data_IF_263973844367
#
_entry.id   IF_263973844367
#
_cell.length_a   1.000
_cell.length_b   1.000
_cell.length_c   1.000
_cell.angle_alpha   90.00
_cell.angle_beta   90.00
_cell.angle_gamma   90.00
#
_symmetry.space_group_name_H-M   'P 1'
#
loop_
_entity.id
_entity.type
_entity.pdbx_description
1 polymer ?
#
# COMPACT_ATOMS: atom_id res chain seq x y z
N UNK A 1 16.20 3.57 -14.80
CA UNK A 1 15.58 1.89 -15.85
C UNK A 1 14.20 2.47 -15.90
N UNK A 2 13.47 2.58 -16.55
CA UNK A 2 11.91 2.59 -16.48
C UNK A 2 11.18 1.55 -15.68
N UNK A 3 10.58 2.33 -14.56
CA UNK A 3 9.64 1.24 -13.44
C UNK A 3 8.58 1.16 -14.37
N UNK A 4 8.28 0.01 -14.91
CA UNK A 4 6.93 -0.64 -15.75
C UNK A 4 6.30 -1.12 -14.48
N UNK A 5 5.11 -0.32 -14.66
CA UNK A 5 4.03 -0.92 -13.67
C UNK A 5 3.25 -2.11 -14.25
N UNK A 6 2.98 -2.94 -13.44
CA UNK A 6 2.61 -4.07 -13.90
C UNK A 6 1.39 -4.26 -14.06
N UNK A 7 0.47 -5.15 -14.87
CA UNK A 7 -1.11 -4.80 -15.78
C UNK A 7 -1.40 -5.61 -14.10
N UNK A 8 -2.83 -5.30 -13.83
CA UNK A 8 -3.68 -5.74 -12.37
C UNK A 8 -3.86 -6.66 -12.75
N UNK A 9 -3.92 -7.60 -13.83
CA UNK A 9 -3.64 -8.99 -13.92
C UNK A 9 -3.13 -9.72 -13.71
N UNK A 10 -1.66 -8.90 -13.54
CA UNK A 10 -0.46 -9.50 -13.18
C UNK A 10 -0.28 -9.31 -12.06
N UNK A 11 -0.51 -8.30 -11.14
CA UNK A 11 -0.70 -7.86 -9.65
C UNK A 11 -1.38 -9.18 -8.97
N UNK A 12 -2.12 -9.07 -9.39
CA UNK A 12 -3.65 -9.71 -8.39
C UNK A 12 -2.71 -11.79 -8.83
N UNK A 13 -2.32 -12.14 -9.90
CA UNK A 13 -2.01 -13.55 -9.72
C UNK A 13 -0.58 -13.84 -9.33
N UNK A 14 0.37 -12.49 -9.01
CA UNK A 14 1.77 -12.96 -8.42
C UNK A 14 1.73 -12.51 -7.16
N UNK A 15 0.42 -11.77 -6.36
CA UNK A 15 0.21 -11.59 -5.21
C UNK A 15 0.63 -12.77 -4.25
N UNK A 16 1.70 -12.86 -3.44
CA UNK A 16 2.34 -13.70 -2.65
C UNK A 16 2.16 -13.40 -1.15
N UNK A 17 2.02 -13.98 -0.32
CA UNK A 17 1.40 -13.60 1.70
C UNK A 17 3.08 -13.41 1.95
N UNK A 18 3.88 -14.35 1.71
CA UNK A 18 5.73 -14.20 1.60
C UNK A 18 6.12 -14.22 0.71
N UNK A 19 7.63 -13.30 0.77
CA UNK A 19 8.14 -13.16 -0.83
C UNK A 19 9.85 -12.89 -0.76
N UNK A 20 10.69 -13.43 -1.39
CA UNK A 20 12.11 -13.23 -1.00
C UNK A 20 12.28 -12.57 -1.85
N UNK A 21 13.29 -11.13 -1.45
CA UNK A 21 13.88 -10.03 -2.23
C UNK A 21 15.69 -10.14 -1.46
N UNK A 22 16.60 -9.87 -2.00
CA UNK A 22 17.76 -9.66 -1.46
C UNK A 22 17.90 -10.73 -0.80
N UNK A 23 17.50 -11.95 -0.87
CA UNK A 23 17.96 -13.01 0.31
C UNK A 23 17.65 -12.78 1.78
N UNK A 24 16.51 -11.88 1.83
CA UNK A 24 15.46 -11.52 2.55
C UNK A 24 14.27 -11.95 2.30
N UNK A 25 13.42 -12.63 3.73
CA UNK A 25 11.51 -12.91 3.32
C UNK A 25 11.30 -11.26 3.84
N UNK A 26 9.77 -10.98 2.65
CA UNK A 26 9.18 -9.77 3.04
C UNK A 26 7.65 -10.86 3.75
N UNK A 27 7.07 -10.05 4.43
CA UNK A 27 5.71 -10.53 4.80
C UNK A 27 4.49 -9.27 5.50
N UNK A 28 3.82 -8.93 5.19
CA UNK A 28 2.98 -7.93 5.85
C UNK A 28 2.59 -8.29 7.16
N UNK A 29 2.92 -7.60 8.00
CA UNK A 29 3.27 -7.67 9.46
C UNK A 29 1.74 -7.27 9.97
N UNK A 30 1.59 -6.18 9.64
CA UNK A 30 0.21 -5.44 10.24
C UNK A 30 -0.11 -4.80 8.72
N UNK A 31 -1.31 -4.29 8.52
CA UNK A 31 -2.27 -3.25 7.48
C UNK A 31 -3.58 -3.10 8.75
N UNK A 32 -3.48 -1.43 8.52
CA UNK A 32 -5.13 -0.74 8.88
C UNK A 32 -5.30 0.16 7.79
N UNK A 33 -6.64 -0.21 7.94
CA UNK A 33 -7.28 0.73 6.90
C UNK A 33 -8.62 1.44 7.40
N UNK A 34 -8.70 2.95 7.72
CA UNK A 34 -9.51 3.50 8.66
C UNK A 34 -10.15 4.69 7.59
N UNK A 35 -11.30 5.12 7.80
CA UNK A 35 -11.99 6.11 7.15
C UNK A 35 -11.98 7.53 8.35
N UNK A 36 -11.74 8.97 7.52
CA UNK A 36 -11.41 10.30 8.47
C UNK A 36 -13.03 10.48 8.20
N UNK A 37 -14.10 10.13 9.12
CA UNK A 37 -15.32 10.56 9.35
C UNK A 37 -15.52 11.83 9.88
N UNK A 38 -14.27 12.62 10.79
CA UNK A 38 -14.17 13.73 11.44
C UNK A 38 -14.84 14.98 10.26
N UNK A 39 -15.76 16.10 11.43
CA UNK A 39 -16.25 16.88 10.59
C UNK A 39 -14.74 18.07 10.23
N UNK A 40 -14.44 17.95 8.92
CA UNK A 40 -13.42 19.30 8.19
C UNK A 40 -13.83 20.67 8.16
N UNK A 41 -13.22 21.20 9.39
CA UNK A 41 -13.70 23.07 8.53
C UNK A 41 -12.89 23.14 7.35
N UNK A 42 -14.35 23.32 6.60
CA UNK A 42 -13.36 23.61 5.23
C UNK A 42 -13.14 24.82 5.07
N UNK A 43 -11.73 24.84 5.02
CA UNK A 43 -11.02 26.47 4.51
C UNK A 43 -11.17 26.72 3.18
N UNK A 44 -12.25 27.91 3.13
CA UNK A 44 -12.45 28.08 1.30
C UNK A 44 -12.04 27.16 0.12
N UNK A 45 -12.28 26.25 -0.42
CA UNK A 45 -11.95 25.93 -1.75
C UNK A 45 -11.86 24.91 -2.08
N UNK A 46 -11.55 23.81 -0.61
CA UNK A 46 -10.97 22.68 -1.10
C UNK A 46 -12.51 21.37 -0.70
N UNK A 47 -13.25 20.91 -1.32
CA UNK A 47 -13.91 20.06 -1.19
C UNK A 47 -13.43 18.70 0.15
N UNK A 48 -14.41 18.77 1.20
CA UNK A 48 -13.73 17.26 2.20
C UNK A 48 -13.10 16.13 1.08
N UNK A 49 -12.03 16.02 0.97
CA UNK A 49 -11.64 14.49 0.97
C UNK A 49 -12.38 13.43 1.70
N UNK A 50 -13.38 13.15 1.58
CA UNK A 50 -13.68 11.86 2.27
C UNK A 50 -12.94 10.37 1.81
N UNK A 51 -12.69 9.49 2.61
CA UNK A 51 -11.54 8.36 1.76
C UNK A 51 -11.48 7.72 2.55
N UNK A 52 -11.08 6.37 2.25
CA UNK A 52 -9.86 5.67 3.33
C UNK A 52 -8.19 5.98 3.26
N UNK A 53 -8.26 5.84 4.12
CA UNK A 53 -6.78 5.76 4.51
C UNK A 53 -6.37 4.65 4.98
N UNK A 54 -4.87 3.90 4.48
CA UNK A 54 -3.90 3.21 4.54
C UNK A 54 -3.01 3.11 5.06
N UNK A 55 -2.18 2.18 5.95
CA UNK A 55 -1.18 1.96 6.61
C UNK A 55 -0.60 0.63 6.55
N UNK A 56 0.55 0.16 6.14
CA UNK A 56 0.77 -1.01 5.74
C UNK A 56 2.14 -1.05 6.29
N UNK A 57 2.26 -2.12 6.97
CA UNK A 57 3.71 -2.36 7.90
C UNK A 57 4.10 -3.78 6.98
N UNK A 58 5.34 -3.84 6.02
CA UNK A 58 5.96 -5.06 6.19
C UNK A 58 7.62 -5.07 6.46
N UNK A 59 7.59 -6.39 7.52
CA UNK A 59 8.61 -7.18 7.83
C UNK A 59 9.38 -7.72 7.76
N UNK A 60 10.80 -7.69 7.56
CA UNK A 60 11.99 -7.98 6.91
C UNK A 60 12.42 -9.16 7.45
N UNK A 61 12.61 -10.29 7.26
CA UNK A 61 13.71 -11.12 8.24
C UNK A 61 14.25 -11.87 7.36
N UNK A 62 15.40 -12.48 7.71
CA UNK A 62 16.53 -12.99 7.21
C UNK A 62 16.36 -14.73 8.05
N UNK A 63 16.67 -15.49 6.83
CA UNK A 63 16.62 -17.18 7.39
C UNK A 63 17.67 -16.92 8.33
N UNK A 64 18.94 -16.67 7.98
CA UNK A 64 20.02 -17.49 9.04
C UNK A 64 20.24 -16.07 10.08
N UNK A 65 19.55 -15.54 10.52
CA UNK A 65 19.30 -14.51 11.08
C UNK A 65 20.69 -13.56 10.98
N UNK A 66 21.26 -13.43 10.02
CA UNK A 66 22.22 -12.23 9.66
C UNK A 66 21.36 -10.60 9.76
N UNK A 67 22.70 -9.68 9.77
CA UNK A 67 22.00 -8.42 9.44
C UNK A 67 21.51 -7.94 8.16
N UNK A 68 20.03 -7.46 8.31
CA UNK A 68 19.38 -7.45 6.94
C UNK A 68 20.50 -5.95 6.07
N UNK A 69 19.88 -6.13 4.85
CA UNK A 69 20.40 -5.07 4.03
C UNK A 69 19.95 -3.87 4.00
N UNK A 70 21.34 -3.04 3.96
CA UNK A 70 20.85 -1.44 4.32
C UNK A 70 19.88 -0.93 3.14
N UNK A 71 19.91 -1.65 1.88
CA UNK A 71 18.89 -1.63 0.76
C UNK A 71 17.42 -2.65 0.74
N UNK A 72 16.60 -1.95 1.39
CA UNK A 72 15.31 -2.32 1.11
C UNK A 72 14.30 -2.84 -0.24
N UNK A 73 13.83 -3.15 -0.77
CA UNK A 73 13.78 -3.38 -1.42
C UNK A 73 12.01 -1.95 -1.85
N UNK A 74 12.35 -1.55 -3.49
CA UNK A 74 12.09 -0.43 -3.82
C UNK A 74 10.51 -0.74 -4.18
N UNK A 75 9.42 0.22 -3.31
CA UNK A 75 7.93 0.05 -3.59
C UNK A 75 7.34 0.83 -4.64
N UNK A 76 6.51 0.22 -5.66
CA UNK A 76 6.39 1.22 -6.50
C UNK A 76 4.99 1.86 -6.90
N UNK A 77 4.03 0.48 -5.57
CA UNK A 77 2.06 0.65 -5.74
C UNK A 77 1.43 0.13 -4.45
N UNK A 78 0.99 1.14 -3.84
CA UNK A 78 0.14 0.50 -2.97
C UNK A 78 -1.17 0.05 -3.84
N UNK A 79 -2.07 -1.33 -3.34
CA UNK A 79 -3.22 -1.35 -3.85
C UNK A 79 -4.07 -1.95 -2.58
N UNK A 80 -5.19 -1.64 -2.99
CA UNK A 80 -6.25 -1.92 -2.31
C UNK A 80 -7.56 -2.84 -2.79
N UNK A 81 -7.54 -3.82 -2.39
CA UNK A 81 -9.17 -4.63 -3.32
C UNK A 81 -9.75 -5.03 -2.21
N UNK A 82 -11.33 -4.25 -2.28
CA UNK A 82 -12.42 -4.59 -1.30
C UNK A 82 -12.71 -6.05 -1.63
N UNK A 83 -12.60 -7.12 -0.70
CA UNK A 83 -12.15 -8.81 -1.16
C UNK A 83 -12.63 -9.76 0.43
N UNK A 84 -13.60 -10.45 0.51
CA UNK A 84 -13.92 -10.79 1.63
C UNK A 84 -12.85 -12.32 1.86
N UNK A 85 -12.39 -12.44 0.91
CA UNK A 85 -11.68 -14.11 0.51
C UNK A 85 -10.45 -13.44 -0.46
N UNK A 86 -9.35 -14.51 -0.35
CA UNK A 86 -8.13 -14.43 -0.83
C UNK A 86 -8.25 -14.62 -2.27
N UNK A 87 -8.93 -15.34 -2.07
CA UNK A 87 -9.47 -16.53 -3.75
C UNK A 87 -10.33 -15.90 -4.51
N UNK A 88 -11.01 -14.23 -4.29
CA UNK A 88 -11.28 -13.48 -5.10
C UNK A 88 -10.21 -12.90 -5.17
N UNK A 89 -8.98 -12.52 -5.05
CA UNK A 89 -7.88 -11.73 -5.51
C UNK A 89 -7.48 -12.14 -6.78
N UNK A 90 -7.27 -13.34 -6.38
CA UNK A 90 -6.47 -14.09 -8.02
C UNK A 90 -8.07 -14.32 -9.05
N UNK A 91 -8.88 -14.28 -8.73
CA UNK A 91 -10.22 -13.64 -10.09
C UNK A 91 -10.16 -12.53 -10.16
N UNK A 92 -9.71 -11.60 -9.34
CA UNK A 92 -9.73 -9.99 -9.56
C UNK A 92 -9.69 -10.16 -11.11
N UNK A 93 -10.23 -9.58 -11.93
CA UNK A 93 -9.63 -8.92 -13.54
C UNK A 93 -10.40 -7.66 -12.94
N UNK A 94 -9.58 -6.79 -14.87
CA UNK A 94 -9.69 -5.42 -14.69
C UNK A 94 -11.51 -5.34 -14.81
N UNK A 95 -12.56 -6.32 -15.24
CA UNK A 95 -13.38 -5.86 -15.76
C UNK A 95 -14.35 -5.94 -14.36
N UNK A 96 -13.94 -5.69 -13.40
CA UNK A 96 -14.34 -5.19 -11.71
C UNK A 96 -14.42 -3.55 -12.06
N UNK A 97 -15.30 -3.17 -11.16
CA UNK A 97 -15.50 -1.14 -11.38
C UNK A 97 -14.22 -1.17 -10.36
N UNK A 98 -13.13 -0.20 -11.31
CA UNK A 98 -11.98 -0.49 -11.50
C UNK A 98 -11.88 1.18 -10.71
N UNK A 99 -12.96 2.08 -11.13
CA UNK A 99 -13.01 3.46 -10.96
C UNK A 99 -14.48 4.17 -10.16
N UNK A 100 -14.82 5.18 -9.52
CA UNK A 100 -15.77 5.86 -9.30
C UNK A 100 -16.29 5.73 -7.98
N UNK A 101 -17.20 6.24 -7.80
CA UNK A 101 -18.03 5.64 -6.22
C UNK A 101 -18.94 4.06 -6.46
N UNK A 102 -18.36 3.16 -5.43
CA UNK A 102 -18.76 1.79 -5.62
C UNK A 102 -17.49 0.96 -6.54
N UNK A 103 -16.18 1.55 -6.42
CA UNK A 103 -14.66 0.48 -7.24
C UNK A 103 -14.58 -0.03 -6.21
N UNK A 104 -14.54 -1.58 -6.23
CA UNK A 104 -13.99 -2.53 -5.22
C UNK A 104 -12.39 -2.50 -5.59
N UNK A 105 -11.39 -1.41 -6.07
CA UNK A 105 -10.13 -1.59 -6.03
C UNK A 105 -9.65 0.14 -5.92
N UNK A 106 -8.49 0.21 -5.95
CA UNK A 106 -7.76 1.54 -5.61
C UNK A 106 -6.29 1.46 -5.62
N UNK A 107 -5.43 2.36 -6.16
CA UNK A 107 -4.09 2.46 -5.98
C UNK A 107 -3.62 3.31 -6.32
N UNK A 108 -3.00 3.65 -5.08
CA UNK A 108 -1.70 4.95 -5.09
C UNK A 108 -0.50 4.03 -5.72
N UNK A 109 -0.04 5.38 -6.65
CA UNK A 109 1.14 5.38 -7.03
C UNK A 109 2.01 5.96 -5.99
N UNK A 110 4.04 4.95 -5.58
CA UNK A 110 4.75 6.01 -5.15
C UNK A 110 5.43 6.59 -6.07
N UNK A 111 5.87 7.95 -5.45
CA UNK A 111 6.63 9.01 -6.71
C UNK A 111 7.91 7.88 -6.85
N UNK A 112 8.35 8.40 -8.49
CA UNK A 112 9.68 7.59 -8.93
C UNK A 112 10.98 8.03 -7.55
N UNK A 113 11.36 7.50 -7.23
CA UNK A 113 12.92 7.45 -6.45
C UNK A 113 13.98 6.79 -7.42
N UNK A 114 15.07 7.22 -7.61
CA UNK A 114 16.18 6.85 -8.04
C UNK A 114 17.06 5.60 -7.10
N UNK A 115 16.47 5.94 -6.00
CA UNK A 115 17.10 4.85 -5.01
C UNK A 115 16.42 4.55 -3.75
N UNK A 116 16.50 3.94 -2.84
CA UNK A 116 15.41 4.02 -1.40
C UNK A 116 16.04 5.00 -0.36
N UNK A 117 16.98 5.29 -0.39
CA UNK A 117 17.28 6.38 0.31
C UNK A 117 17.00 7.76 -0.60
N UNK A 118 16.58 8.29 -1.14
CA UNK A 118 15.70 8.95 -2.51
C UNK A 118 13.94 8.94 -2.19
N UNK A 119 13.72 6.97 -1.54
CA UNK A 119 12.06 6.79 -1.43
C UNK A 119 12.17 7.52 -0.18
N UNK A 120 12.78 7.40 1.11
CA UNK A 120 12.70 8.08 2.05
C UNK A 120 13.42 9.86 2.03
N UNK A 121 11.88 10.27 1.93
CA UNK A 121 11.44 11.78 1.48
C UNK A 121 11.50 12.21 0.19
N UNK A 122 11.24 11.13 -0.99
CA UNK A 122 10.76 11.60 -1.87
C UNK A 122 9.43 12.73 -2.03
N UNK A 123 8.71 12.42 -0.96
CA UNK A 123 7.55 13.31 -0.72
C UNK A 123 7.44 13.46 0.81
N UNK A 124 6.40 14.50 1.76
CA UNK A 124 6.09 14.60 2.93
C UNK A 124 4.65 14.24 2.40
N UNK A 125 4.08 14.14 3.89
CA UNK A 125 3.07 13.75 4.07
C UNK A 125 1.59 14.85 3.85
N UNK A 126 2.03 16.14 3.35
CA UNK A 126 1.26 16.72 2.95
C UNK A 126 1.33 16.70 1.71
N UNK A 127 2.55 16.57 0.97
CA UNK A 127 2.76 16.49 -0.84
C UNK A 127 2.10 15.62 -1.18
N UNK A 128 2.34 14.28 -0.48
CA UNK A 128 1.79 12.68 -0.86
C UNK A 128 0.18 12.65 -0.53
N UNK A 129 -0.34 13.59 0.16
CA UNK A 129 -1.85 13.86 0.60
C UNK A 129 -2.39 14.27 -0.62
N UNK A 130 -1.92 15.53 -0.65
CA UNK A 130 -2.29 16.67 -2.21
C UNK A 130 -2.16 16.03 -3.42
N UNK A 131 -0.87 15.01 -3.78
CA UNK A 131 -1.10 14.50 -4.65
C UNK A 131 -2.05 13.20 -4.90
N UNK A 132 -2.33 12.68 -4.12
CA UNK A 132 -2.71 11.23 -3.81
C UNK A 132 -1.93 10.12 -4.64
N UNK A 133 -0.79 10.26 -3.81
CA UNK A 133 0.38 9.23 -4.05
C UNK A 133 0.19 8.26 -2.39
N UNK A 134 1.29 7.49 -2.28
CA UNK A 134 1.48 6.66 -1.15
C UNK A 134 3.22 6.69 -0.81
N UNK A 135 3.16 7.37 0.45
CA UNK A 135 4.44 7.67 1.02
C UNK A 135 5.12 6.24 1.41
N UNK A 136 6.28 6.47 1.25
CA UNK A 136 7.24 5.13 2.06
C UNK A 136 8.13 5.53 2.73
N UNK A 137 8.47 4.81 3.92
CA UNK A 137 9.36 4.89 4.81
C UNK A 137 10.16 3.45 4.88
N UNK A 138 11.04 3.53 4.50
CA UNK A 138 12.01 2.23 4.40
C UNK A 138 12.77 1.82 5.53
N UNK A 139 12.93 2.56 6.42
CA UNK A 139 12.96 1.69 7.78
C UNK A 139 12.10 1.97 8.78
N UNK A 140 10.86 1.99 8.28
CA UNK A 140 9.46 2.30 9.13
C UNK A 140 9.51 3.74 9.96
N UNK A 141 7.98 3.95 10.42
CA UNK A 141 7.70 5.23 11.11
C UNK A 141 9.13 5.56 12.61
N UNK A 142 9.37 4.29 13.17
CA UNK A 142 10.18 4.31 14.47
C UNK A 142 11.36 4.23 14.13
N UNK A 143 12.19 3.98 13.04
CA UNK A 143 13.06 3.85 12.59
C UNK A 143 13.92 2.22 12.64
N UNK A 144 12.69 1.11 12.97
CA UNK A 144 13.20 0.13 12.88
C UNK A 144 13.63 -0.90 11.39
N UNK A 145 15.07 -1.02 11.54
CA UNK A 145 15.42 -1.50 9.88
C UNK A 145 15.17 -2.66 9.20
N UNK A 146 13.97 -3.56 9.97
CA UNK A 146 13.32 -4.79 9.99
C UNK A 146 11.88 -4.71 9.70
N UNK A 147 11.74 -3.24 8.94
CA UNK A 147 10.42 -2.36 8.89
C UNK A 147 9.75 -1.78 7.98
N UNK A 148 9.17 -1.83 6.32
CA UNK A 148 9.17 -0.76 5.77
C UNK A 148 7.33 -0.51 5.87
N UNK A 149 7.60 1.00 6.11
CA UNK A 149 5.91 1.10 6.60
C UNK A 149 5.51 1.93 4.66
N UNK A 150 4.44 2.03 4.85
CA UNK A 150 3.94 2.76 3.38
C UNK A 150 2.56 3.44 3.77
N UNK A 151 2.40 4.84 3.74
CA UNK A 151 0.83 5.35 3.89
C UNK A 151 0.77 5.87 2.75
N UNK A 152 -0.99 5.70 3.01
CA UNK A 152 -1.77 6.55 1.86
C UNK A 152 -3.20 6.78 2.35
N UNK A 153 -3.39 8.17 1.52
CA UNK A 153 -4.87 8.52 1.97
C UNK A 153 -6.15 8.87 0.86
N UNK A 154 -6.60 9.38 1.15
CA UNK A 154 -7.80 9.81 0.44
C UNK A 154 -8.47 8.89 -0.59
N UNK A 155 -8.38 7.15 -0.29
CA UNK A 155 -8.34 6.69 -1.32
C UNK A 155 -10.40 6.43 -1.57
N UNK A 156 -10.58 5.41 -2.05
CA UNK A 156 -12.76 5.55 -2.51
C UNK A 156 -12.96 5.31 -1.14
N UNK A 157 -14.88 5.44 -0.82
CA UNK A 157 -15.27 5.66 -0.20
C UNK A 157 -16.25 4.23 -0.25
N UNK A 158 -15.76 2.95 0.69
CA UNK A 158 -16.36 1.69 0.99
C UNK A 158 -17.24 1.64 1.97
N UNK A 159 -17.64 2.72 2.84
CA UNK A 159 -18.31 2.46 3.70
C UNK A 159 -16.97 1.89 5.31
N UNK A 160 -17.43 1.86 6.40
CA UNK A 160 -17.38 1.41 7.56
C UNK A 160 -17.34 -0.38 7.14
N UNK A 161 -16.10 -1.13 8.30
CA UNK A 161 -16.37 -2.72 8.44
C UNK A 161 -16.38 -3.37 6.61
N UNK A 162 -15.90 -2.95 5.97
CA UNK A 162 -15.57 -4.22 4.96
C UNK A 162 -14.44 -4.92 5.06
N UNK A 163 -14.08 -5.73 4.33
CA UNK A 163 -13.19 -6.84 4.25
C UNK A 163 -12.61 -6.44 2.57
N UNK A 164 -11.12 -6.56 3.23
CA UNK A 164 -10.01 -6.06 2.08
C UNK A 164 -8.46 -6.68 2.12
N UNK A 165 -8.03 -6.75 1.38
CA UNK A 165 -6.69 -6.86 1.48
C UNK A 165 -6.14 -6.10 0.51
N UNK A 166 -4.78 -5.36 1.34
CA UNK A 166 -3.91 -4.62 1.06
C UNK A 166 -2.90 -5.45 -0.17
N UNK A 167 -2.23 -5.20 -1.28
CA UNK A 167 -1.42 -5.46 -2.20
C UNK A 167 0.43 -4.24 -2.63
N UNK A 168 1.12 -4.71 -2.20
CA UNK A 168 2.12 -4.09 -2.31
C UNK A 168 3.20 -4.15 -3.93
N UNK A 169 3.25 -3.74 -4.50
CA UNK A 169 3.84 -3.65 -5.91
C UNK A 169 5.67 -3.32 -5.64
N UNK A 170 6.75 -3.95 -6.18
CA UNK A 170 7.86 -3.99 -6.04
C UNK A 170 8.07 -3.69 -7.31
N UNK A 171 9.68 -2.45 -7.43
CA UNK A 171 10.35 -2.76 -8.41
C UNK A 171 10.61 -4.48 -8.73
N UNK A 172 11.15 -4.57 -9.96
CA UNK A 172 11.59 -5.83 -10.74
C UNK A 172 10.08 -7.12 -10.25
N UNK A 173 8.94 -6.07 -10.59
CA UNK A 173 7.63 -7.15 -10.56
C UNK A 173 7.41 -8.23 -9.30
N UNK A 174 8.18 -7.94 -8.46
CA UNK A 174 7.82 -8.30 -6.94
C UNK A 174 6.38 -8.09 -6.10
N UNK A 175 5.34 -8.96 -5.82
CA UNK A 175 4.27 -8.46 -5.27
C UNK A 175 3.57 -9.20 -4.08
N UNK A 176 3.49 -8.33 -2.88
CA UNK A 176 3.40 -8.95 -1.60
C UNK A 176 1.80 -8.91 -1.34
N UNK A 177 0.83 -9.18 -0.79
CA UNK A 177 0.12 -9.44 -0.20
C UNK A 177 -0.61 -9.25 1.66
N UNK A 178 -1.42 -8.93 2.02
CA UNK A 178 -2.13 -9.29 3.67
C UNK A 178 -2.95 -10.47 3.02
N UNK A 179 -3.16 -11.11 4.48
CA UNK A 179 -4.57 -11.38 4.56
C UNK A 179 -5.76 -10.74 4.36
N UNK A 180 -7.26 -11.01 4.66
CA UNK A 180 -8.05 -10.20 4.47
C UNK A 180 -8.08 -9.74 5.90
N UNK A 181 -8.52 -8.59 5.50
CA UNK A 181 -8.98 -7.54 6.70
C UNK A 181 -9.79 -6.80 6.85
N UNK A 182 -10.48 -6.49 7.91
CA UNK A 182 -11.91 -5.82 8.34
C UNK A 182 -11.74 -3.84 8.44
N UNK A 183 -11.64 -2.92 7.35
CA UNK A 183 -11.18 -1.56 7.93
C UNK A 183 -12.16 -1.49 8.80
N UNK A 184 -11.50 -0.58 9.77
CA UNK A 184 -11.89 0.15 10.78
C UNK A 184 -12.72 1.66 10.64
N UNK A 185 -13.26 2.05 11.57
CA UNK A 185 -13.81 3.23 11.80
C UNK A 185 -13.32 3.99 12.85
N UNK A 186 -12.40 5.10 12.70
CA UNK A 186 -12.05 6.35 13.69
C UNK A 186 -13.15 7.15 13.65
N UNK A 187 -13.90 7.17 14.56
CA UNK A 187 -14.55 8.40 14.63
C UNK A 187 -14.48 9.93 15.49
#
# INVERSE_FOLDING_TARGET
>A
MTSTTLALDEVTRNAAEELESNGEKLCINKVYMWQNNMPRISVSGQAARKGQHMTVHIKRTKPDSSTLSNTPPVVTRLHAFQINSADQLAAFTSSSNLSGEGSNYFSWAVPSASSNDAQAGAVDETTARQQNVALVRPTGWRGYPDEIEIQAWDGPDWGAGKDFVAVVEFEGGLVLRSDVQTADTVC
#
